data_IF_374260235122
#
_entry.id   IF_374260235122
#
_cell.length_a   1.000
_cell.length_b   1.000
_cell.length_c   1.000
_cell.angle_alpha   90.00
_cell.angle_beta   90.00
_cell.angle_gamma   90.00
#
_symmetry.space_group_name_H-M   'P 1'
#
loop_
_entity.id
_entity.type
_entity.pdbx_description
1 polymer ?
#
# COMPACT_ATOMS: atom_id res chain seq x y z
N UNK A 1 -9.62 -25.34 9.98
CA UNK A 1 -8.70 -25.67 9.37
C UNK A 1 -7.64 -24.77 8.95
N UNK A 2 -6.47 -25.09 9.05
CA UNK A 2 -5.40 -24.27 9.23
C UNK A 2 -4.01 -24.11 7.87
N UNK A 3 -3.98 -22.91 7.08
CA UNK A 3 -3.24 -23.08 6.36
C UNK A 3 -1.62 -22.85 6.69
N UNK A 4 -0.60 -23.03 6.47
CA UNK A 4 0.51 -22.91 6.45
C UNK A 4 1.07 -22.02 5.43
N UNK A 5 1.72 -20.21 5.59
CA UNK A 5 2.43 -19.75 4.53
C UNK A 5 3.57 -19.83 4.99
N UNK A 6 4.62 -20.38 3.61
CA UNK A 6 6.36 -20.81 4.00
C UNK A 6 7.05 -20.20 3.07
N UNK A 7 8.11 -19.34 4.14
CA UNK A 7 9.12 -18.79 3.20
C UNK A 7 9.64 -19.26 3.90
N UNK A 8 11.27 -19.27 2.82
CA UNK A 8 12.78 -20.25 2.66
C UNK A 8 13.44 -18.78 3.04
N UNK A 9 14.25 -18.52 3.93
CA UNK A 9 15.06 -17.45 4.13
C UNK A 9 16.93 -18.21 3.55
N UNK A 10 16.96 -19.69 3.82
CA UNK A 10 18.13 -20.66 3.12
C UNK A 10 17.82 -20.63 1.67
N UNK A 11 16.47 -20.17 0.79
CA UNK A 11 16.63 -20.05 -0.39
C UNK A 11 16.74 -18.58 -1.18
N UNK A 12 16.54 -17.84 0.16
CA UNK A 12 17.01 -16.20 -0.32
C UNK A 12 18.45 -16.31 -0.25
N UNK A 13 19.36 -16.87 0.50
CA UNK A 13 20.94 -16.81 1.25
C UNK A 13 21.53 -17.57 -0.36
N UNK A 14 20.63 -18.32 -0.68
CA UNK A 14 21.61 -19.12 -1.86
C UNK A 14 21.42 -18.53 -3.11
N UNK A 15 20.50 -16.97 -3.16
CA UNK A 15 19.97 -16.61 -4.37
C UNK A 15 19.13 -16.93 -5.39
N UNK A 16 18.10 -18.01 -4.59
CA UNK A 16 17.06 -18.96 -5.15
C UNK A 16 15.85 -17.77 -4.77
N UNK A 17 15.77 -16.70 -5.07
CA UNK A 17 14.60 -15.46 -5.46
C UNK A 17 13.09 -16.85 -5.80
N UNK A 18 13.09 -17.19 -6.63
CA UNK A 18 12.09 -18.34 -6.79
C UNK A 18 10.94 -18.90 -5.69
N UNK A 19 12.13 -19.56 -5.27
CA UNK A 19 11.37 -20.65 -4.21
C UNK A 19 11.18 -19.89 -2.48
N UNK A 20 11.61 -18.40 -2.48
CA UNK A 20 11.30 -17.81 -1.08
C UNK A 20 9.89 -17.77 -0.59
N UNK A 21 9.02 -17.93 -1.53
CA UNK A 21 7.48 -18.23 -1.33
C UNK A 21 7.54 -19.63 -2.06
N UNK A 22 7.42 -20.45 -0.63
CA UNK A 22 6.89 -22.08 -0.66
C UNK A 22 5.57 -21.96 -1.38
N UNK A 23 5.13 -22.38 -2.79
CA UNK A 23 4.35 -21.67 -3.53
C UNK A 23 3.11 -23.59 -3.55
N UNK A 24 3.83 -24.44 -3.59
CA UNK A 24 3.88 -26.00 -4.27
C UNK A 24 3.79 -26.93 -2.70
N UNK A 25 3.11 -26.60 -1.90
CA UNK A 25 2.94 -27.30 -0.43
C UNK A 25 1.90 -28.21 -0.96
N UNK A 26 2.49 -29.55 -0.34
CA UNK A 26 1.74 -30.51 -0.26
C UNK A 26 0.51 -30.58 -0.15
N UNK A 27 -0.72 -30.72 -1.53
CA UNK A 27 -1.90 -30.42 -1.35
C UNK A 27 -2.23 -32.01 -0.61
N UNK A 28 -3.16 -32.43 0.11
CA UNK A 28 -3.82 -33.45 1.02
C UNK A 28 -4.65 -34.02 -0.08
N UNK A 29 -4.80 -35.43 -0.35
CA UNK A 29 -5.77 -35.85 -1.10
C UNK A 29 -7.06 -35.29 -1.18
N UNK A 30 -7.94 -35.24 0.29
CA UNK A 30 -8.57 -34.32 0.39
C UNK A 30 -8.90 -33.12 -0.24
N UNK A 31 -7.83 -32.52 -0.67
CA UNK A 31 -8.32 -30.83 -0.50
C UNK A 31 -8.58 -31.29 -2.40
N UNK A 32 -7.45 -32.06 -2.81
CA UNK A 32 -7.95 -32.15 -4.08
C UNK A 32 -9.22 -33.04 -4.34
N UNK A 33 -9.43 -33.16 -3.57
CA UNK A 33 -11.51 -34.27 -3.71
C UNK A 33 -12.35 -33.39 -3.91
N UNK A 34 -12.05 -32.15 -2.69
CA UNK A 34 -13.29 -31.05 -2.52
C UNK A 34 -13.28 -29.96 -3.24
N UNK A 35 -11.82 -29.62 -4.17
CA UNK A 35 -11.84 -28.83 -5.26
C UNK A 35 -11.78 -27.37 -4.68
N UNK A 36 -12.07 -27.45 -2.96
CA UNK A 36 -12.11 -25.99 -2.18
C UNK A 36 -11.49 -26.22 -0.99
N UNK A 37 -10.51 -25.16 -0.65
CA UNK A 37 -9.94 -24.96 0.51
C UNK A 37 -10.30 -24.33 1.26
N UNK A 38 -11.07 -24.03 2.96
CA UNK A 38 -11.00 -22.92 3.75
C UNK A 38 -11.04 -23.07 4.73
N UNK A 39 -9.58 -22.15 5.23
CA UNK A 39 -8.89 -22.43 6.13
C UNK A 39 -9.51 -21.34 6.87
N UNK A 40 -9.75 -20.88 8.30
CA UNK A 40 -9.86 -20.58 9.57
C UNK A 40 -8.61 -19.71 9.07
N UNK A 41 -7.75 -20.19 9.55
CA UNK A 41 -6.65 -19.75 10.25
C UNK A 41 -5.62 -19.76 9.72
N UNK A 42 -4.51 -18.90 9.28
CA UNK A 42 -3.05 -18.91 9.27
C UNK A 42 -2.03 -19.06 9.73
N UNK A 43 -1.00 -19.65 9.53
CA UNK A 43 0.81 -19.71 10.05
C UNK A 43 1.37 -19.68 9.04
N UNK A 44 2.48 -18.39 9.32
CA UNK A 44 3.42 -17.73 8.55
C UNK A 44 4.72 -18.36 9.55
N UNK A 45 5.50 -19.50 8.65
CA UNK A 45 6.72 -19.55 8.91
C UNK A 45 8.17 -19.57 8.16
N UNK A 46 8.88 -19.57 8.52
CA UNK A 46 10.36 -19.06 7.90
C UNK A 46 10.89 -20.73 7.86
N UNK A 47 11.66 -21.33 6.43
CA UNK A 47 12.36 -22.62 6.57
C UNK A 47 13.99 -22.21 6.63
N UNK A 48 14.67 -22.65 7.37
CA UNK A 48 15.60 -22.23 7.82
C UNK A 48 17.26 -23.38 7.15
N UNK A 49 16.60 -24.20 6.77
CA UNK A 49 17.00 -25.15 6.08
C UNK A 49 17.42 -26.68 6.93
N UNK A 50 17.11 -26.72 8.42
CA UNK A 50 16.65 -27.42 9.35
C UNK A 50 15.59 -28.00 10.10
N UNK A 51 14.86 -26.41 10.64
CA UNK A 51 13.78 -26.41 11.16
C UNK A 51 12.67 -25.04 10.53
N UNK A 52 11.69 -24.53 11.24
CA UNK A 52 11.08 -24.05 11.01
C UNK A 52 10.52 -22.87 11.87
N UNK A 53 10.62 -21.78 11.68
CA UNK A 53 10.90 -20.71 12.70
C UNK A 53 9.41 -19.72 12.41
N UNK A 54 8.79 -19.51 14.09
CA UNK A 54 7.09 -19.26 13.59
C UNK A 54 7.50 -17.59 13.46
N UNK A 55 6.69 -16.96 12.16
CA UNK A 55 6.57 -15.45 11.92
C UNK A 55 5.49 -14.86 12.70
N UNK A 56 6.02 -14.20 13.29
CA UNK A 56 4.94 -12.83 14.26
C UNK A 56 4.89 -11.55 13.35
N UNK A 57 3.38 -11.02 13.24
CA UNK A 57 3.31 -9.71 12.59
C UNK A 57 2.25 -8.79 13.88
N UNK A 58 2.59 -8.05 13.89
CA UNK A 58 1.45 -7.29 15.31
C UNK A 58 1.16 -7.96 16.29
N UNK A 59 1.92 -8.71 16.97
CA UNK A 59 1.91 -9.55 18.11
C UNK A 59 0.54 -10.71 17.72
N UNK A 60 0.30 -11.01 16.50
CA UNK A 60 0.18 -12.44 15.85
C UNK A 60 1.09 -13.58 15.87
N UNK A 61 0.45 -14.66 16.04
CA UNK A 61 0.96 -16.26 15.72
C UNK A 61 0.21 -16.78 15.10
N UNK A 62 -0.87 -16.76 15.02
CA UNK A 62 -2.28 -16.99 14.34
C UNK A 62 -3.41 -16.02 13.10
N UNK A 63 -3.05 -15.90 12.42
CA UNK A 63 -3.89 -15.14 11.36
C UNK A 63 -5.12 -15.43 10.84
N UNK A 64 -6.67 -14.72 10.92
CA UNK A 64 -7.03 -14.96 9.96
C UNK A 64 -6.68 -13.98 8.93
N UNK A 65 -7.55 -14.21 7.53
CA UNK A 65 -7.03 -13.96 6.04
C UNK A 65 -6.77 -12.16 6.06
N UNK A 66 -8.07 -11.42 6.85
CA UNK A 66 -7.99 -9.71 6.99
C UNK A 66 -6.39 -9.50 7.70
N UNK A 67 -6.36 -10.09 8.66
CA UNK A 67 -5.07 -10.42 9.42
C UNK A 67 -3.17 -10.61 8.71
N UNK A 68 -3.34 -11.21 7.91
CA UNK A 68 -2.46 -11.65 6.84
C UNK A 68 -1.78 -10.45 6.53
N UNK A 69 -0.78 -9.80 6.48
CA UNK A 69 0.02 -8.53 5.71
C UNK A 69 -0.42 -8.42 4.46
N UNK A 70 -0.76 -7.17 4.03
CA UNK A 70 -1.05 -7.09 2.72
C UNK A 70 0.02 -7.32 1.24
N UNK A 71 1.18 -7.30 2.26
CA UNK A 71 2.19 -7.35 0.90
C UNK A 71 2.44 -8.82 0.83
N UNK A 72 2.22 -10.07 2.38
CA UNK A 72 2.39 -11.17 1.78
C UNK A 72 0.82 -11.69 0.86
N UNK A 73 -0.46 -11.35 0.90
CA UNK A 73 -1.04 -11.38 -0.03
C UNK A 73 -0.74 -11.07 -1.49
N UNK A 74 -0.12 -9.95 -1.72
CA UNK A 74 0.44 -9.71 -2.77
C UNK A 74 1.17 -10.70 -3.69
N UNK A 75 2.32 -10.70 -2.82
CA UNK A 75 3.00 -11.63 -3.03
C UNK A 75 2.69 -13.16 -3.43
N UNK A 76 1.90 -13.76 -2.45
CA UNK A 76 1.30 -14.94 -2.83
C UNK A 76 0.51 -14.73 -4.23
N UNK A 77 -0.60 -13.59 -4.70
CA UNK A 77 -0.80 -13.16 -5.77
C UNK A 77 -0.15 -13.67 -7.06
N UNK A 78 0.88 -12.75 -6.65
CA UNK A 78 2.02 -12.77 -7.87
C UNK A 78 2.75 -13.85 -8.52
N UNK A 79 3.05 -14.53 -7.28
CA UNK A 79 4.07 -15.78 -7.45
C UNK A 79 3.26 -17.27 -7.70
N UNK A 80 2.69 -17.60 -6.62
CA UNK A 80 1.51 -18.56 -6.27
C UNK A 80 0.02 -18.61 -6.96
N UNK A 81 -0.62 -17.80 -7.52
CA UNK A 81 -1.80 -17.82 -8.25
C UNK A 81 -1.63 -17.88 -9.75
N UNK A 82 -0.91 -17.32 -10.29
CA UNK A 82 -0.35 -17.15 -11.51
C UNK A 82 -0.24 -18.28 -12.35
N UNK A 83 0.29 -19.74 -11.58
CA UNK A 83 0.64 -21.00 -11.79
C UNK A 83 -0.52 -22.29 -12.15
N UNK A 84 -0.60 -22.90 -12.73
CA UNK A 84 -1.35 -23.92 -12.93
C UNK A 84 -1.68 -24.70 -11.53
N UNK A 85 -0.43 -25.09 -11.30
CA UNK A 85 -0.06 -25.76 -9.71
C UNK A 85 -0.10 -24.92 -8.55
N UNK A 86 -0.91 -24.83 -7.78
CA UNK A 86 -0.92 -24.18 -6.50
C UNK A 86 -1.65 -24.19 -5.63
N UNK A 87 -1.58 -24.36 -4.35
CA UNK A 87 -2.50 -25.19 -2.70
C UNK A 87 -3.03 -23.69 -3.01
N UNK A 88 -2.53 -22.21 -3.40
CA UNK A 88 -3.58 -21.29 -3.06
C UNK A 88 -4.60 -21.15 -3.78
N UNK A 89 -4.77 -21.72 -4.94
CA UNK A 89 -5.70 -21.67 -5.64
C UNK A 89 -7.10 -22.01 -5.64
N UNK A 90 -7.26 -22.99 -4.62
CA UNK A 90 -8.11 -23.45 -4.05
C UNK A 90 -8.63 -23.26 -2.67
N UNK A 91 -8.23 -21.88 -2.15
CA UNK A 91 -8.95 -21.20 -1.68
C UNK A 91 -9.31 -19.56 -1.77
N UNK A 92 -11.01 -19.91 -1.67
CA UNK A 92 -11.84 -18.96 -1.80
C UNK A 92 -11.03 -17.49 -1.62
N UNK A 93 -10.40 -17.44 -0.45
CA UNK A 93 -10.17 -15.57 -0.29
C UNK A 93 -9.19 -15.47 -0.61
N UNK A 94 -8.26 -16.16 -1.37
CA UNK A 94 -6.98 -15.47 -2.20
C UNK A 94 -7.40 -15.62 -3.93
N UNK A 95 -8.28 -16.05 -4.14
CA UNK A 95 -9.29 -15.76 -5.59
C UNK A 95 -9.93 -14.63 -5.24
N UNK A 96 -10.80 -14.42 -4.14
CA UNK A 96 -11.25 -13.62 -4.14
C UNK A 96 -10.60 -11.88 -4.52
N UNK A 97 -9.00 -11.53 -3.26
CA UNK A 97 -8.51 -10.87 -3.25
C UNK A 97 -7.38 -10.83 -4.54
N UNK A 98 -7.76 -11.47 -5.65
CA UNK A 98 -6.82 -11.58 -6.78
C UNK A 98 -7.57 -10.85 -7.65
N UNK A 99 -8.65 -11.37 -7.66
CA UNK A 99 -10.17 -10.42 -8.32
C UNK A 99 -10.13 -9.59 -8.22
N UNK A 100 -10.41 -8.83 -6.57
CA UNK A 100 -10.46 -7.35 -6.51
C UNK A 100 -8.85 -6.74 -7.00
N UNK A 101 -7.79 -7.05 -6.92
CA UNK A 101 -6.69 -6.57 -7.49
C UNK A 101 -6.90 -6.12 -8.92
N UNK A 102 -7.95 -6.70 -9.60
CA UNK A 102 -8.11 -6.36 -11.20
C UNK A 102 -6.62 -8.02 -12.00
N UNK A 103 -6.08 -8.10 -11.26
CA UNK A 103 -4.76 -9.53 -11.70
C UNK A 103 -5.63 -10.03 -12.47
N UNK A 104 -5.56 -9.93 -13.89
CA UNK A 104 -5.82 -10.85 -14.78
C UNK A 104 -5.44 -12.09 -15.13
N UNK A 105 -5.88 -12.98 -15.77
CA UNK A 105 -5.07 -14.31 -16.47
C UNK A 105 -3.92 -13.82 -17.51
N UNK A 106 -3.42 -15.53 -17.76
CA UNK A 106 -1.73 -15.49 -17.82
C UNK A 106 -1.47 -15.08 -19.47
N UNK A 107 -2.47 -14.32 -20.05
CA UNK A 107 -2.22 -13.32 -21.35
C UNK A 107 -1.45 -12.44 -21.30
N UNK A 108 -1.27 -11.33 -19.95
CA UNK A 108 -0.70 -10.40 -19.57
C UNK A 108 0.74 -10.82 -19.34
N UNK A 109 0.95 -11.51 -19.82
CA UNK A 109 2.52 -11.59 -19.22
C UNK A 109 3.83 -10.73 -19.60
N UNK A 110 3.69 -9.90 -20.35
CA UNK A 110 4.29 -8.94 -20.33
C UNK A 110 4.44 -7.43 -19.78
N UNK A 111 3.11 -7.69 -18.44
CA UNK A 111 3.07 -6.46 -17.55
C UNK A 111 3.74 -6.76 -16.45
N UNK A 112 4.34 -7.99 -15.99
CA UNK A 112 4.79 -9.15 -15.04
C UNK A 112 6.12 -8.42 -15.15
N UNK A 113 7.28 -8.11 -16.13
CA UNK A 113 8.56 -7.44 -16.03
C UNK A 113 8.57 -6.24 -15.75
N UNK A 114 7.51 -5.47 -15.99
CA UNK A 114 7.80 -4.16 -15.31
C UNK A 114 7.15 -3.81 -13.83
N UNK A 115 6.46 -5.24 -13.52
CA UNK A 115 6.04 -4.99 -11.75
C UNK A 115 7.62 -5.14 -10.88
N UNK A 116 8.62 -6.12 -11.47
CA UNK A 116 9.83 -6.07 -10.70
C UNK A 116 10.50 -4.49 -10.98
N UNK A 117 10.26 -3.22 -11.62
CA UNK A 117 10.57 -2.31 -12.22
C UNK A 117 9.88 -1.10 -11.61
N UNK A 118 9.19 -0.53 -10.49
CA UNK A 118 8.44 0.06 -10.24
C UNK A 118 9.28 1.45 -10.20
N UNK A 119 10.55 1.39 -10.13
CA UNK A 119 11.40 2.58 -9.70
C UNK A 119 12.82 2.16 -10.63
N UNK A 120 13.04 3.21 -11.01
CA UNK A 120 15.03 3.44 -10.87
C UNK A 120 15.35 3.70 -9.99
N UNK A 121 16.24 2.87 -9.39
CA UNK A 121 17.30 3.28 -7.85
C UNK A 121 18.05 4.18 -8.26
N UNK A 122 18.80 4.19 -9.34
CA UNK A 122 19.74 5.76 -9.47
C UNK A 122 18.78 6.80 -9.80
N UNK A 123 17.57 6.96 -9.62
CA UNK A 123 17.18 8.09 -9.74
C UNK A 123 15.93 8.44 -8.40
N UNK A 124 16.44 9.05 -7.76
CA UNK A 124 15.64 9.20 -6.30
C UNK A 124 15.01 10.66 -5.83
N UNK A 125 13.90 10.67 -5.91
CA UNK A 125 13.23 12.28 -5.48
C UNK A 125 12.87 12.08 -3.59
N UNK A 126 13.01 13.12 -3.19
CA UNK A 126 12.23 13.32 -1.96
C UNK A 126 10.87 13.90 -1.70
N UNK A 127 9.78 13.77 -1.23
CA UNK A 127 8.71 14.22 -0.91
C UNK A 127 7.95 14.75 0.51
N UNK A 128 7.74 15.83 0.49
CA UNK A 128 7.07 16.13 2.22
C UNK A 128 6.39 17.65 2.47
N UNK A 129 5.20 17.28 3.19
CA UNK A 129 4.01 19.03 3.12
C UNK A 129 5.32 20.39 3.31
N UNK A 130 6.38 20.02 4.03
CA UNK A 130 7.06 21.59 3.98
C UNK A 130 8.64 21.30 3.22
N UNK A 131 8.51 20.20 2.28
CA UNK A 131 9.40 20.63 1.15
C UNK A 131 9.60 22.08 0.61
N UNK A 132 10.58 22.56 -0.15
CA UNK A 132 11.05 23.47 -0.58
C UNK A 132 10.77 23.12 -2.43
N UNK A 133 10.34 24.43 -2.87
CA UNK A 133 9.63 23.98 -4.25
C UNK A 133 11.32 24.33 -5.11
N UNK A 134 11.69 25.29 -4.63
CA UNK A 134 13.34 25.67 -5.37
C UNK A 134 14.19 25.00 -5.92
N UNK A 135 14.54 23.70 -4.72
CA UNK A 135 15.52 22.92 -6.11
C UNK A 135 14.51 22.37 -6.96
N UNK A 136 15.60 22.51 -8.24
CA UNK A 136 15.23 21.28 -9.77
C UNK A 136 15.09 19.57 -8.64
N UNK A 137 14.44 18.49 -9.81
CA UNK A 137 14.33 17.44 -9.57
C UNK A 137 15.93 17.11 -9.52
N UNK A 138 16.02 16.13 -8.21
CA UNK A 138 17.40 15.92 -8.52
C UNK A 138 18.24 16.49 -7.85
N UNK A 139 18.04 17.58 -7.07
CA UNK A 139 19.20 18.79 -6.39
C UNK A 139 18.16 18.71 -5.31
N UNK A 140 17.49 18.29 -4.70
CA UNK A 140 17.13 18.58 -3.18
C UNK A 140 18.18 17.99 -2.26
N UNK A 141 18.13 17.70 -1.06
CA UNK A 141 18.89 16.73 -0.42
C UNK A 141 18.57 15.61 -0.33
N UNK A 142 19.32 14.43 -0.18
CA UNK A 142 18.89 13.12 -0.96
C UNK A 142 17.99 13.21 -2.16
N UNK A 143 18.05 13.81 -2.79
CA UNK A 143 18.23 13.03 -4.20
C UNK A 143 19.32 12.80 -5.33
N UNK A 144 18.50 12.36 -6.10
CA UNK A 144 19.62 11.85 -7.45
C UNK A 144 18.81 12.11 -8.69
N UNK A 145 19.68 12.54 -9.83
CA UNK A 145 19.47 12.15 -11.63
C UNK A 145 20.65 11.85 -11.71
N UNK A 146 20.93 10.55 -12.62
CA UNK A 146 22.14 10.75 -13.18
C UNK A 146 22.40 11.40 -14.13
N UNK A 147 23.44 11.77 -14.44
CA UNK A 147 24.28 12.95 -15.31
C UNK A 147 23.46 12.60 -17.00
N UNK A 148 23.07 13.69 -17.41
CA UNK A 148 22.20 13.38 -18.90
C UNK A 148 21.07 13.68 -18.89
N UNK A 149 20.43 13.16 -17.70
CA UNK A 149 18.68 12.42 -17.80
C UNK A 149 17.73 13.35 -17.04
N UNK A 150 18.42 14.75 -17.01
CA UNK A 150 17.69 15.89 -15.91
C UNK A 150 16.42 16.46 -16.88
N UNK A 151 16.82 16.20 -18.58
CA UNK A 151 16.24 16.59 -19.54
C UNK A 151 14.74 15.80 -19.33
N UNK A 152 14.77 15.14 -18.69
CA UNK A 152 13.20 13.74 -18.53
C UNK A 152 12.57 14.28 -17.66
N UNK A 153 12.84 15.36 -16.40
CA UNK A 153 12.10 16.10 -15.34
C UNK A 153 12.15 17.23 -15.51
N UNK A 154 12.18 17.86 -17.13
CA UNK A 154 12.20 19.36 -17.48
C UNK A 154 10.38 19.72 -16.96
N UNK A 155 9.48 19.31 -16.95
CA UNK A 155 8.23 19.14 -17.34
C UNK A 155 7.84 19.24 -15.71
N UNK A 156 7.80 18.26 -14.87
CA UNK A 156 8.30 18.55 -13.36
C UNK A 156 8.64 19.70 -13.11
N UNK A 157 9.69 19.93 -13.37
CA UNK A 157 10.28 21.30 -12.91
C UNK A 157 9.72 22.56 -12.83
N UNK A 158 8.52 22.58 -13.28
CA UNK A 158 7.96 23.63 -14.14
C UNK A 158 6.86 23.54 -13.06
N UNK A 159 6.65 22.61 -12.22
CA UNK A 159 5.10 22.24 -11.95
C UNK A 159 5.41 22.84 -10.05
N UNK A 160 4.88 23.91 -9.83
CA UNK A 160 5.21 24.56 -8.17
C UNK A 160 4.70 23.84 -7.53
N UNK A 161 5.39 23.64 -6.05
CA UNK A 161 5.12 23.11 -5.34
C UNK A 161 5.01 21.28 -5.19
N UNK A 162 5.50 20.47 -6.49
CA UNK A 162 5.56 19.60 -6.93
C UNK A 162 5.93 18.48 -5.79
N UNK A 163 6.56 18.70 -5.05
CA UNK A 163 7.26 18.04 -4.01
C UNK A 163 5.75 18.01 -2.71
N UNK A 164 5.10 19.17 -2.15
CA UNK A 164 4.52 19.14 -1.11
C UNK A 164 3.00 18.95 -2.24
N UNK A 165 2.35 18.50 -3.67
CA UNK A 165 1.60 18.16 -3.84
C UNK A 165 1.57 16.51 -3.81
N UNK A 166 2.77 15.92 -3.87
CA UNK A 166 2.56 13.68 -3.39
C UNK A 166 2.27 13.60 -2.49
N UNK A 167 2.60 14.54 -1.54
CA UNK A 167 2.70 14.34 0.03
C UNK A 167 0.84 14.29 0.45
N UNK A 168 0.67 13.38 1.33
CA UNK A 168 -0.97 13.07 1.87
C UNK A 168 -1.44 13.79 2.72
N UNK A 169 -0.93 14.37 3.38
CA UNK A 169 -1.37 15.93 3.99
C UNK A 169 -1.63 16.91 3.00
N UNK A 170 -1.11 17.15 1.51
CA UNK A 170 -1.71 18.09 0.68
C UNK A 170 -3.26 18.27 0.56
N UNK A 171 -3.75 19.31 0.88
CA UNK A 171 -5.00 19.42 0.12
C UNK A 171 -5.22 19.26 -1.04
N UNK A 172 -6.09 17.91 -1.49
CA UNK A 172 -6.43 17.93 -3.13
C UNK A 172 -7.89 17.14 -2.66
N UNK A 173 -8.88 17.39 -2.86
CA UNK A 173 -10.19 17.26 -2.95
C UNK A 173 -10.32 16.29 -4.24
N UNK A 174 -11.19 14.57 -3.47
CA UNK A 174 -11.00 13.89 -4.05
C UNK A 174 -12.46 12.80 -3.33
N UNK A 175 -13.14 12.45 -4.51
CA UNK A 175 -14.46 10.84 -3.99
C UNK A 175 -13.87 9.78 -3.84
N UNK A 176 -14.39 9.11 -2.52
CA UNK A 176 -14.07 7.73 -2.52
C UNK A 176 -14.74 7.02 -1.85
N UNK A 177 -15.26 6.06 -1.68
CA UNK A 177 -16.46 5.39 -0.75
C UNK A 177 -18.11 6.01 -0.84
N UNK A 178 -18.06 7.02 -1.61
CA UNK A 178 -19.18 7.72 -2.11
C UNK A 178 -19.01 9.01 -1.29
N UNK A 179 -17.95 9.77 -0.51
CA UNK A 179 -17.76 10.59 0.04
C UNK A 179 -17.10 11.57 -0.68
N UNK A 180 -16.88 12.58 0.16
CA UNK A 180 -15.68 13.99 -0.30
C UNK A 180 -14.79 13.79 0.98
N UNK A 181 -13.37 14.05 -0.20
CA UNK A 181 -12.07 14.09 0.97
C UNK A 181 -11.22 15.18 0.99
N UNK A 182 -10.68 15.93 1.97
CA UNK A 182 -9.81 16.61 1.57
C UNK A 182 -8.56 16.54 1.24
N UNK A 183 -7.81 15.12 1.78
CA UNK A 183 -6.16 14.79 1.57
C UNK A 183 -6.55 13.26 2.07
N UNK A 184 -5.63 12.67 1.62
CA UNK A 184 -5.23 11.08 1.42
C UNK A 184 -5.38 11.17 3.20
N UNK A 185 -4.51 12.04 3.96
CA UNK A 185 -4.36 11.91 5.40
C UNK A 185 -5.49 11.77 5.81
N UNK A 186 -6.94 12.27 5.51
CA UNK A 186 -7.91 12.83 5.91
C UNK A 186 -8.74 10.81 5.99
N UNK A 187 -8.46 10.31 4.55
CA UNK A 187 -9.46 9.45 4.51
C UNK A 187 -8.47 8.17 5.33
N UNK A 188 -7.41 7.91 5.41
CA UNK A 188 -6.55 7.33 6.20
C UNK A 188 -6.65 7.01 7.86
N UNK A 189 -7.08 8.32 8.16
CA UNK A 189 -7.64 8.32 9.89
C UNK A 189 -8.76 7.70 10.15
N UNK A 190 -9.93 8.26 9.14
CA UNK A 190 -11.19 8.26 8.89
C UNK A 190 -11.29 6.34 8.68
N UNK A 191 -10.98 5.76 8.19
CA UNK A 191 -10.47 4.24 7.61
C UNK A 191 -10.24 3.34 8.40
N UNK A 192 -9.59 3.86 9.88
CA UNK A 192 -9.53 3.24 11.38
C UNK A 192 -10.52 2.46 11.51
N UNK A 193 -12.02 3.44 11.09
CA UNK A 193 -13.33 3.28 12.18
C UNK A 193 -14.24 2.80 11.36
N UNK A 194 -13.86 2.92 9.77
CA UNK A 194 -14.76 2.87 9.14
C UNK A 194 -15.94 1.15 8.96
N UNK A 195 -15.27 0.60 9.76
CA UNK A 195 -16.57 -1.22 9.98
C UNK A 195 -16.31 -0.57 11.32
N UNK A 196 -16.14 -0.59 12.09
CA UNK A 196 -16.25 -0.63 14.02
C UNK A 196 -16.58 0.82 14.15
N UNK A 197 -17.03 1.82 13.65
CA UNK A 197 -17.64 3.34 13.96
C UNK A 197 -17.79 4.27 12.97
N UNK A 198 -18.99 3.79 12.17
CA UNK A 198 -19.27 4.56 10.62
C UNK A 198 -20.08 5.75 10.64
N UNK A 199 -20.19 5.97 12.06
CA UNK A 199 -20.54 7.69 12.47
C UNK A 199 -19.18 8.24 12.66
N UNK A 200 -18.38 7.85 13.31
CA UNK A 200 -17.32 8.65 13.29
C UNK A 200 -16.22 8.55 12.37
N UNK A 201 -15.87 7.75 11.41
CA UNK A 201 -15.49 7.83 10.27
C UNK A 201 -16.17 8.78 8.98
N UNK A 202 -17.16 8.85 8.95
CA UNK A 202 -17.88 10.19 8.45
C UNK A 202 -18.08 11.50 9.23
N UNK A 203 -17.25 11.77 9.99
CA UNK A 203 -16.85 13.32 10.67
C UNK A 203 -15.23 13.77 9.86
N UNK A 204 -14.69 12.73 9.29
CA UNK A 204 -13.51 13.07 8.57
C UNK A 204 -13.71 13.59 7.12
N UNK A 205 -14.83 13.14 6.76
CA UNK A 205 -15.46 13.38 5.38
C UNK A 205 -15.63 15.03 5.43
N UNK A 206 -15.88 15.77 3.96
CA UNK A 206 -15.96 17.19 3.99
C UNK A 206 -17.51 17.43 3.95
N UNK A 207 -18.41 16.02 3.75
CA UNK A 207 -19.55 15.88 3.58
C UNK A 207 -20.38 16.60 5.39
N UNK A 208 -19.32 16.07 6.46
CA UNK A 208 -19.79 15.88 7.70
C UNK A 208 -19.68 17.87 8.15
N UNK A 209 -19.16 18.49 7.29
CA UNK A 209 -18.83 20.08 7.52
C UNK A 209 -18.32 20.01 9.24
N UNK A 210 -17.74 18.68 9.39
CA UNK A 210 -16.93 18.67 10.69
C UNK A 210 -15.59 19.71 10.79
N UNK A 211 -15.07 20.41 12.19
CA UNK A 211 -13.79 20.90 12.45
C UNK A 211 -12.59 20.03 11.49
N UNK A 212 -13.03 18.34 11.88
CA UNK A 212 -11.88 16.96 11.22
C UNK A 212 -11.81 17.33 10.25
N UNK A 213 -12.85 17.51 9.23
CA UNK A 213 -12.92 17.12 7.65
C UNK A 213 -11.87 17.93 7.50
N UNK A 214 -11.38 19.26 7.50
CA UNK A 214 -10.54 20.01 6.73
C UNK A 214 -9.54 20.68 7.72
N UNK A 215 -9.05 19.99 8.90
CA UNK A 215 -8.13 20.87 9.89
C UNK A 215 -6.91 19.08 9.86
N UNK A 216 -6.09 18.86 9.06
CA UNK A 216 -5.13 17.67 9.06
C UNK A 216 -4.64 17.73 10.44
N UNK A 217 -4.60 18.77 11.08
CA UNK A 217 -4.03 18.75 12.79
C UNK A 217 -4.94 17.91 13.74
N UNK A 218 -6.57 18.05 13.22
CA UNK A 218 -7.17 17.49 14.17
C UNK A 218 -7.69 16.19 13.82
N UNK A 219 -7.23 15.97 12.12
CA UNK A 219 -7.89 14.56 11.58
C UNK A 219 -6.51 13.45 12.03
N UNK A 220 -5.47 14.21 12.00
CA UNK A 220 -4.48 13.15 13.20
C UNK A 220 -4.54 13.05 14.26
N UNK A 221 -4.64 14.03 15.06
CA UNK A 221 -5.32 13.80 16.42
C UNK A 221 -6.24 13.18 17.33
N UNK A 222 -7.47 12.99 16.20
CA UNK A 222 -8.68 11.95 16.24
C UNK A 222 -8.60 11.07 15.91
N UNK A 223 -7.51 10.59 15.08
CA UNK A 223 -7.16 9.26 14.27
C UNK A 223 -6.03 8.88 14.65
N UNK A 224 -5.95 9.70 16.14
CA UNK A 224 -4.75 8.74 16.93
C UNK A 224 -4.75 7.87 17.90
N UNK A 225 -3.64 7.03 18.31
CA UNK A 225 -3.72 5.96 19.36
C UNK A 225 -4.90 6.43 21.10
N UNK A 226 -4.66 8.09 20.97
CA UNK A 226 -5.65 8.66 22.09
C UNK A 226 -6.68 9.33 22.26
N UNK A 227 -6.81 9.51 20.56
CA UNK A 227 -8.27 10.48 19.54
C UNK A 227 -7.97 11.88 20.57
N UNK A 228 -6.92 13.00 21.30
CA UNK A 228 -6.74 13.63 21.84
C UNK A 228 -5.90 14.60 21.29
N UNK A 229 -6.47 16.18 21.32
CA UNK A 229 -5.21 17.50 20.53
C UNK A 229 -5.57 18.14 21.77
N UNK A 230 -3.99 18.86 22.55
CA UNK A 230 -4.28 19.65 23.03
C UNK A 230 -4.32 19.53 24.71
N UNK A 231 -5.08 17.92 24.86
CA UNK A 231 -5.72 18.08 26.06
C UNK A 231 -7.32 17.68 26.08
N UNK A 232 -7.83 18.28 24.68
CA UNK A 232 -8.98 17.87 24.33
C UNK A 232 -9.43 17.10 23.91
N UNK A 233 -10.51 15.84 23.78
CA UNK A 233 -10.98 14.79 23.40
C UNK A 233 -11.78 14.95 22.44
N UNK A 234 -10.89 14.41 21.16
CA UNK A 234 -11.73 14.48 19.71
C UNK A 234 -12.53 13.78 19.27
N UNK A 235 -12.25 12.17 20.29
CA UNK A 235 -13.27 11.10 19.82
C UNK A 235 -12.98 10.58 21.54
N UNK A 236 -14.46 9.77 21.42
CA UNK A 236 -15.31 9.72 22.54
C UNK A 236 -14.38 8.05 23.26
N UNK A 237 -14.29 8.24 24.18
CA UNK A 237 -12.98 6.70 24.77
C UNK A 237 -14.15 5.04 24.43
N UNK A 238 -14.86 5.27 24.06
CA UNK A 238 -15.83 4.12 23.52
C UNK A 238 -15.50 3.91 22.08
N UNK A 239 -15.12 4.68 21.09
CA UNK A 239 -14.75 4.82 19.89
C UNK A 239 -13.53 4.26 19.72
N UNK A 240 -12.51 2.91 19.52
CA UNK A 240 -11.77 2.06 19.11
C UNK A 240 -11.58 2.37 17.69
N UNK A 241 -10.04 2.23 17.53
CA UNK A 241 -9.07 1.50 16.26
C UNK A 241 -9.70 0.57 15.86
N UNK A 242 -9.78 0.01 14.87
CA UNK A 242 -10.41 -1.29 14.19
C UNK A 242 -8.78 -2.33 14.58
N UNK A 243 -8.94 -3.20 15.32
CA UNK A 243 -7.61 -3.77 15.76
C UNK A 243 -7.02 -4.69 14.81
N UNK A 244 -7.91 -4.92 13.58
CA UNK A 244 -7.76 -5.44 11.76
C UNK A 244 -6.88 -4.27 11.25
N UNK A 245 -7.11 -3.04 11.68
CA UNK A 245 -6.64 -1.95 10.66
C UNK A 245 -4.94 -1.86 10.11
N UNK A 246 -4.13 -2.38 11.01
CA UNK A 246 -2.79 -2.41 10.95
C UNK A 246 -2.54 -4.03 10.13
N UNK A 247 -3.41 -4.94 9.94
CA UNK A 247 -3.21 -5.96 9.42
C UNK A 247 -3.65 -6.23 8.01
N UNK A 248 -3.25 -4.90 7.28
CA UNK A 248 -3.51 -4.91 5.34
C UNK A 248 -4.87 -3.87 5.04
N UNK A 249 -5.28 -3.58 6.13
CA UNK A 249 -6.41 -2.72 5.58
C UNK A 249 -5.63 -1.18 5.89
N UNK A 250 -4.58 -0.86 6.29
CA UNK A 250 -4.10 0.49 6.21
C UNK A 250 -3.39 0.71 5.11
N UNK A 251 -2.59 -0.44 4.42
CA UNK A 251 -2.24 -0.61 3.15
C UNK A 251 -3.42 -0.70 1.79
N UNK A 252 -4.13 -0.93 1.86
CA UNK A 252 -5.43 -0.77 0.89
C UNK A 252 -6.00 0.44 1.32
N UNK A 253 -6.24 1.11 2.37
CA UNK A 253 -6.69 2.46 2.13
C UNK A 253 -5.99 3.29 1.46
N UNK A 254 -4.33 3.41 2.52
CA UNK A 254 -3.59 4.44 1.66
C UNK A 254 -3.70 4.18 -0.12
N UNK A 255 -3.34 3.11 -0.56
CA UNK A 255 -3.52 2.95 -2.07
C UNK A 255 -4.67 3.13 -2.74
N UNK A 256 -5.90 2.84 -2.20
CA UNK A 256 -7.23 3.52 -2.33
C UNK A 256 -7.39 4.75 -2.52
N UNK A 257 -7.16 5.82 -1.70
CA UNK A 257 -6.48 7.12 -1.07
C UNK A 257 -5.92 7.94 -2.49
N UNK A 258 -5.10 7.20 -2.38
CA UNK A 258 -3.84 7.23 -3.42
C UNK A 258 -4.30 7.41 -4.86
N UNK A 259 -4.69 6.29 -5.15
CA UNK A 259 -5.38 6.26 -6.51
C UNK A 259 -6.57 7.12 -7.23
N UNK A 260 -7.32 7.58 -6.07
CA UNK A 260 -8.87 8.41 -6.05
C UNK A 260 -8.16 9.57 -6.08
N UNK A 261 -7.08 10.19 -5.40
CA UNK A 261 -6.12 11.43 -5.47
C UNK A 261 -5.58 12.16 -6.88
N UNK A 262 -4.76 11.20 -7.33
CA UNK A 262 -4.20 10.79 -8.62
C UNK A 262 -4.96 10.58 -9.96
N UNK A 263 -5.99 9.54 -9.68
CA UNK A 263 -6.90 9.78 -10.96
C UNK A 263 -7.61 10.79 -11.24
N UNK A 264 -8.53 11.35 -10.49
CA UNK A 264 -9.34 12.11 -10.13
C UNK A 264 -8.89 13.94 -10.33
N UNK A 265 -7.60 13.91 -10.06
CA UNK A 265 -7.45 15.73 -10.23
C UNK A 265 -5.78 15.54 -11.25
N UNK A 266 -6.27 15.70 -12.43
CA UNK A 266 -5.40 16.53 -13.63
C UNK A 266 -3.99 17.01 -13.27
N UNK A 267 -4.12 17.88 -12.46
CA UNK A 267 -2.67 18.53 -12.04
C UNK A 267 -1.90 17.77 -11.30
N UNK A 268 -2.14 16.72 -9.71
CA UNK A 268 -1.91 15.59 -8.98
C UNK A 268 -1.57 14.80 -9.95
N UNK A 269 -2.23 14.06 -11.03
CA UNK A 269 -2.27 12.68 -12.04
C UNK A 269 -0.63 13.60 -12.88
N UNK A 270 -0.90 14.80 -13.69
CA UNK A 270 0.55 14.86 -14.36
C UNK A 270 1.78 15.24 -13.35
N UNK A 271 1.59 15.23 -12.19
CA UNK A 271 2.89 15.46 -11.40
C UNK A 271 3.63 13.94 -10.95
N UNK A 272 2.54 13.62 -10.78
CA UNK A 272 2.95 11.97 -10.33
C UNK A 272 3.38 11.14 -11.46
N UNK A 273 2.86 11.57 -12.58
CA UNK A 273 3.38 10.78 -14.09
C UNK A 273 4.82 11.15 -14.29
N UNK A 274 4.57 12.53 -13.81
CA UNK A 274 6.19 13.04 -14.58
C UNK A 274 7.43 13.17 -13.73
N UNK A 275 6.91 12.52 -12.47
CA UNK A 275 8.34 11.93 -11.68
C UNK A 275 8.20 10.55 -12.44
N UNK A 276 8.52 10.14 -13.84
CA UNK A 276 8.45 8.64 -14.33
C UNK A 276 9.00 8.11 -13.35
N UNK A 277 10.23 7.41 -13.71
CA UNK A 277 10.53 6.00 -13.15
C UNK A 277 11.38 6.65 -11.81
N UNK A 278 11.26 7.67 -11.15
CA UNK A 278 11.85 8.08 -10.20
C UNK A 278 10.85 6.94 -8.97
N UNK A 279 12.48 6.73 -8.11
CA UNK A 279 12.27 6.10 -6.57
C UNK A 279 11.73 7.35 -5.50
N UNK A 280 10.44 7.34 -5.21
CA UNK A 280 10.00 8.23 -4.23
C UNK A 280 10.08 8.20 -2.73
N UNK A 281 10.67 8.70 -2.25
CA UNK A 281 10.79 8.77 -0.85
C UNK A 281 10.09 9.95 0.00
N UNK A 282 9.59 9.60 0.60
CA UNK A 282 8.59 10.27 1.44
C UNK A 282 9.69 10.12 3.45
N UNK A 283 9.94 11.86 3.04
CA UNK A 283 10.46 12.07 4.20
C UNK A 283 9.23 12.45 6.11
N UNK A 284 9.28 11.97 6.47
CA UNK A 284 8.35 12.32 7.97
C UNK A 284 9.52 12.39 8.67
N UNK A 285 9.71 14.48 8.72
CA UNK A 285 10.47 14.62 9.98
C UNK A 285 11.97 14.23 10.39
N UNK A 286 12.01 13.82 11.57
CA UNK A 286 13.17 13.16 12.29
C UNK A 286 13.68 11.83 11.44
N UNK A 287 13.00 11.33 11.84
CA UNK A 287 13.51 9.67 10.67
C UNK A 287 13.88 9.77 8.97
N UNK A 288 14.65 8.45 9.08
CA UNK A 288 15.47 8.66 7.40
C UNK A 288 13.96 8.83 6.39
N UNK A 289 14.50 8.67 5.70
CA UNK A 289 13.09 9.22 4.25
C UNK A 289 12.80 7.41 3.71
N UNK A 290 11.02 7.65 4.06
CA UNK A 290 10.88 5.95 3.74
C UNK A 290 10.73 5.94 2.40
N UNK A 291 10.72 4.86 1.60
CA UNK A 291 10.21 4.42 0.21
C UNK A 291 8.60 4.43 0.03
N UNK A 292 8.02 5.42 -1.14
CA UNK A 292 6.23 4.89 -0.95
C UNK A 292 6.19 4.18 -1.56
N UNK A 293 6.06 2.76 -1.67
CA UNK A 293 6.11 2.02 -2.65
C UNK A 293 4.63 1.86 -3.02
N UNK A 294 3.44 1.91 -2.54
CA UNK A 294 1.92 2.28 -2.55
C UNK A 294 2.00 3.23 -3.56
N UNK A 295 2.80 4.47 -3.68
CA UNK A 295 2.60 5.54 -4.26
C UNK A 295 3.23 4.93 -5.92
N UNK A 296 4.32 4.41 -6.14
CA UNK A 296 4.66 3.90 -7.01
C UNK A 296 4.33 2.76 -7.81
N UNK A 297 3.22 2.21 -6.94
CA UNK A 297 2.16 1.26 -7.61
C UNK A 297 1.45 2.34 -8.68
N UNK A 298 0.83 2.86 -8.03
CA UNK A 298 -0.32 4.04 -8.29
C UNK A 298 0.01 4.40 -9.17
N UNK A 299 1.63 5.37 -9.41
CA UNK A 299 1.92 5.46 -10.41
C UNK A 299 1.99 4.72 -12.04
N UNK A 300 2.45 3.21 -11.54
CA UNK A 300 2.18 2.11 -12.29
C UNK A 300 1.27 1.82 -13.43
N UNK A 301 0.31 1.81 -12.04
CA UNK A 301 -1.23 1.85 -12.97
C UNK A 301 -1.70 2.67 -13.37
N UNK A 302 -1.81 4.05 -13.64
CA UNK A 302 -1.80 4.97 -13.82
C UNK A 302 -1.49 5.12 -15.30
N UNK A 303 -0.11 5.08 -15.40
CA UNK A 303 1.11 4.72 -16.84
C UNK A 303 -0.06 3.68 -17.55
N UNK A 304 -0.43 2.14 -16.96
CA UNK A 304 -0.77 1.69 -18.16
C UNK A 304 -2.07 1.69 -18.07
N UNK A 305 -3.22 2.43 -17.50
CA UNK A 305 -4.20 3.36 -18.30
C UNK A 305 -3.79 3.86 -19.40
N UNK A 306 -3.52 4.84 -19.53
CA UNK A 306 -3.28 5.49 -20.53
C UNK A 306 -2.11 4.99 -21.85
N UNK A 307 -2.03 3.46 -21.69
CA UNK A 307 -1.42 3.04 -23.24
C UNK A 307 -2.35 2.19 -24.05
N UNK A 308 -3.65 1.94 -23.21
CA UNK A 308 -4.75 1.41 -23.30
C UNK A 308 -6.11 2.38 -23.56
#
# INVERSE_FOLDING_TARGET
KIKFILFSSESWKEGDKKNVLLCGQIIDNIMKEEGVFEPQYYILADYTGNHYKLITYMNHKIFNFPQIPYKIKLLISENCLRGETGAFKIIPQFQKFNSDLGIIEPDDVEIIEESNNLYDKDIVFQYYIKSNNKPLPGKGKGEMIPFGKEKEFAKLSEIADWRKKLDNDYPSEYELDGHKWYSVEHYINAAKFKDTNPEFYLLFSLDSKSNISKDITLAKAAGSKTGKHKGELLRSKDIKIDPSFFGGKDEQALESALNAKFSQNEEMKSILLNTNKAKLMHFQGSAPPKSSDTMMLVRSKLINEYKN
#
